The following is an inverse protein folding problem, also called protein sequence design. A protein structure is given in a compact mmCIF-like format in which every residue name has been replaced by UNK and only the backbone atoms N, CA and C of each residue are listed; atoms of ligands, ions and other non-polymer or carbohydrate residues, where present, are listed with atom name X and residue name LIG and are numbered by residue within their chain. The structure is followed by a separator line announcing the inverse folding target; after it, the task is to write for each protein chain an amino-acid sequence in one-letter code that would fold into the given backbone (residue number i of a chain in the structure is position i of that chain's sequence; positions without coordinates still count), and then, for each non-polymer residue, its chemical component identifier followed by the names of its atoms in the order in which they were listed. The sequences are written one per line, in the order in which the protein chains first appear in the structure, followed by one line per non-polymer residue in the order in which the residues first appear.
data_IF_392339712046
#
_entry.id   IF_392339712046
#
_cell.length_a   1.000
_cell.length_b   1.000
_cell.length_c   1.000
_cell.angle_alpha   90.00
_cell.angle_beta   90.00
_cell.angle_gamma   90.00
#
_symmetry.space_group_name_H-M   'P 1'
#
loop_
_entity.id
_entity.type
_entity.pdbx_description
1 polymer ?
#
# COMPACT_ATOMS: atom_id res chain seq x y z
N UNK A 1 -1.55 10.52 -19.76
CA UNK A 1 -0.27 10.43 -19.72
C UNK A 1 -0.10 8.88 -20.23
N UNK A 2 1.15 8.82 -20.64
CA UNK A 2 1.62 7.02 -20.62
C UNK A 2 2.79 7.11 -19.64
N UNK A 3 2.54 6.40 -18.60
CA UNK A 3 3.49 5.77 -17.59
C UNK A 3 4.59 5.82 -17.93
N UNK A 4 5.60 5.78 -17.89
CA UNK A 4 7.22 5.39 -18.02
C UNK A 4 7.99 5.34 -16.93
N UNK A 5 8.99 4.43 -17.16
CA UNK A 5 9.71 3.46 -16.01
C UNK A 5 10.79 4.92 -15.17
N UNK A 6 11.10 6.04 -16.30
CA UNK A 6 11.55 7.39 -16.20
C UNK A 6 10.79 7.83 -15.08
N UNK A 7 9.39 7.66 -14.99
CA UNK A 7 8.88 8.63 -14.03
C UNK A 7 8.88 8.33 -12.35
N UNK A 8 9.08 9.35 -11.59
CA UNK A 8 9.26 9.08 -10.21
C UNK A 8 8.62 8.20 -9.22
N UNK A 9 8.94 7.33 -8.59
CA UNK A 9 8.57 6.31 -7.38
C UNK A 9 7.32 6.64 -7.14
N UNK A 10 7.14 7.84 -6.88
CA UNK A 10 5.44 8.52 -5.60
C UNK A 10 4.95 8.64 -6.87
N UNK A 11 5.20 9.05 -8.22
CA UNK A 11 4.32 8.87 -9.02
C UNK A 11 3.76 7.93 -9.56
N UNK A 12 4.54 6.79 -9.95
CA UNK A 12 3.66 5.33 -10.53
C UNK A 12 2.80 5.08 -8.83
N UNK A 13 3.24 5.15 -8.07
CA UNK A 13 2.66 4.56 -6.61
C UNK A 13 1.10 5.37 -7.23
N UNK A 14 1.09 6.50 -6.39
CA UNK A 14 0.00 7.51 -6.96
C UNK A 14 -0.73 7.44 -7.82
N UNK A 15 -0.42 7.33 -9.54
CA UNK A 15 -1.29 6.64 -10.44
C UNK A 15 -1.83 5.08 -10.07
N UNK A 16 -1.24 3.99 -9.90
CA UNK A 16 -1.92 2.76 -9.06
C UNK A 16 -3.09 3.15 -7.98
N UNK A 17 -2.66 4.22 -7.39
CA UNK A 17 -3.93 4.12 -5.92
C UNK A 17 -4.75 4.66 -6.67
N UNK A 18 -4.95 6.09 -7.88
CA UNK A 18 -5.52 6.76 -8.78
C UNK A 18 -6.39 5.35 -9.39
N UNK A 19 -5.72 4.47 -10.21
CA UNK A 19 -6.43 3.52 -10.94
C UNK A 19 -7.56 2.32 -10.50
N UNK A 20 -6.64 2.36 -9.15
CA UNK A 20 -7.59 1.03 -7.89
C UNK A 20 -8.31 2.04 -7.54
N UNK A 21 -9.04 3.18 -6.90
CA UNK A 21 -9.57 3.94 -6.57
C UNK A 21 -10.84 4.11 -7.75
N UNK A 22 -10.45 4.14 -8.98
CA UNK A 22 -11.34 4.56 -10.15
C UNK A 22 -12.16 3.18 -10.54
N UNK A 23 -11.66 1.92 -10.37
CA UNK A 23 -11.70 0.58 -9.84
C UNK A 23 -13.03 0.39 -8.98
N UNK A 24 -12.62 0.79 -8.01
CA UNK A 24 -13.86 1.22 -6.70
C UNK A 24 -14.89 1.24 -6.96
N UNK A 25 -15.04 2.32 -8.10
CA UNK A 25 -16.26 3.15 -7.88
C UNK A 25 -17.24 2.96 -9.33
N UNK A 26 -16.26 2.51 -10.21
CA UNK A 26 -16.92 1.95 -11.56
C UNK A 26 -17.88 0.57 -11.64
N UNK A 27 -18.95 0.52 -11.60
CA UNK A 27 -19.72 -0.30 -12.19
C UNK A 27 -19.30 -0.98 -13.69
N UNK A 28 -18.63 0.02 -14.19
CA UNK A 28 -18.24 -0.65 -15.69
C UNK A 28 -17.19 -0.20 -16.57
N UNK A 29 -16.38 -1.06 -16.59
CA UNK A 29 -14.70 -0.40 -17.10
C UNK A 29 -15.08 0.17 -18.52
N UNK A 30 -14.20 1.31 -18.06
CA UNK A 30 -13.92 2.94 -19.44
C UNK A 30 -13.24 2.57 -20.04
N UNK A 31 -13.66 2.67 -21.54
CA UNK A 31 -13.26 2.25 -22.98
C UNK A 31 -11.20 3.02 -22.56
N UNK A 32 -10.53 1.61 -22.65
CA UNK A 32 -9.19 2.14 -22.35
C UNK A 32 -8.59 1.78 -20.96
N UNK A 33 -8.86 1.83 -19.86
CA UNK A 33 -8.72 1.95 -18.58
C UNK A 33 -7.59 0.62 -18.76
N UNK A 34 -7.79 -0.47 -18.91
CA UNK A 34 -7.19 -1.25 -18.99
C UNK A 34 -6.27 -1.38 -19.53
N UNK A 35 -5.64 -0.60 -20.71
CA UNK A 35 -4.71 -0.44 -21.01
C UNK A 35 -3.71 0.94 -20.57
N UNK A 36 -4.69 1.49 -19.64
CA UNK A 36 -3.28 2.54 -18.83
C UNK A 36 -3.24 1.88 -17.67
N UNK A 37 -3.78 0.62 -17.50
CA UNK A 37 -3.39 0.34 -15.99
C UNK A 37 -2.33 -0.95 -16.62
N UNK A 38 -2.55 -1.60 -17.53
CA UNK A 38 -1.20 -2.36 -18.31
C UNK A 38 0.06 -1.89 -18.57
N UNK A 39 0.32 -0.14 -19.07
CA UNK A 39 0.99 0.13 -19.31
C UNK A 39 1.65 0.98 -17.97
N UNK A 40 0.95 1.22 -16.55
CA UNK A 40 1.45 1.72 -15.61
C UNK A 40 2.09 0.54 -15.23
N UNK A 41 1.80 -0.85 -14.80
CA UNK A 41 1.86 -2.30 -14.15
C UNK A 41 3.48 -2.31 -14.87
N UNK A 42 3.53 -2.63 -16.22
CA UNK A 42 4.98 -2.79 -17.57
C UNK A 42 6.21 -1.33 -16.76
N UNK A 43 5.81 -0.26 -16.39
CA UNK A 43 6.02 0.92 -15.83
C UNK A 43 6.69 0.83 -14.33
N UNK A 44 5.87 -0.03 -13.77
CA UNK A 44 6.28 -0.44 -12.17
C UNK A 44 7.16 -1.59 -12.15
N UNK A 45 6.57 -2.26 -13.12
CA UNK A 45 7.48 -4.21 -13.13
C UNK A 45 9.36 -3.80 -13.45
N UNK A 46 9.21 -2.67 -14.55
CA UNK A 46 10.61 -2.23 -14.69
C UNK A 46 11.32 -1.08 -13.68
N UNK A 47 10.69 -0.67 -13.26
CA UNK A 47 11.01 0.18 -11.86
C UNK A 47 11.66 -0.29 -10.82
N UNK A 48 10.78 -1.43 -10.50
CA UNK A 48 10.68 -2.03 -9.36
C UNK A 48 11.76 -3.59 -9.54
N UNK A 49 12.23 -3.56 -10.60
CA UNK A 49 13.44 -4.67 -11.16
C UNK A 49 14.62 -4.13 -11.32
N UNK A 50 14.79 -2.42 -11.84
CA UNK A 50 16.30 -1.86 -11.57
C UNK A 50 16.74 -2.12 -10.18
N UNK A 51 17.83 -2.07 -10.51
CA UNK A 51 18.93 -1.98 -9.35
C UNK A 51 19.28 -0.78 -8.99
N UNK A 52 19.24 -0.14 -9.92
CA UNK A 52 19.38 1.47 -9.79
C UNK A 52 18.42 2.29 -9.20
N UNK A 53 17.69 1.49 -8.51
CA UNK A 53 16.08 1.99 -7.72
C UNK A 53 16.69 1.45 -6.13
N UNK A 54 16.50 2.51 -5.07
CA UNK A 54 16.59 2.29 -4.07
C UNK A 54 15.46 0.98 -3.68
N UNK A 55 16.43 0.59 -2.58
CA UNK A 55 15.84 -0.90 -2.09
C UNK A 55 14.14 0.09 -1.50
N UNK A 56 14.26 0.95 -0.59
CA UNK A 56 13.13 1.34 -0.13
C UNK A 56 12.27 2.04 -0.93
N UNK A 57 12.81 2.40 -1.90
CA UNK A 57 11.57 2.56 -3.35
C UNK A 57 11.25 1.49 -3.92
N UNK A 58 11.92 0.42 -3.96
CA UNK A 58 11.23 -1.14 -4.77
C UNK A 58 10.06 -1.47 -3.90
N UNK A 59 9.83 -1.43 -2.50
CA UNK A 59 9.23 -1.82 -1.46
C UNK A 59 7.77 -1.69 -1.90
N UNK A 60 7.95 -0.07 -1.59
CA UNK A 60 6.48 0.44 -1.81
C UNK A 60 6.21 0.54 -3.32
N UNK A 61 6.72 0.19 -4.06
CA UNK A 61 6.42 0.35 -5.33
C UNK A 61 6.00 -1.18 -6.01
N UNK A 62 6.60 -2.41 -5.17
CA UNK A 62 6.29 -3.77 -5.42
C UNK A 62 4.84 -3.72 -4.91
N UNK A 63 4.30 -3.87 -3.58
CA UNK A 63 3.15 -3.65 -3.11
C UNK A 63 2.13 -2.77 -3.63
N UNK A 64 2.63 -1.67 -4.00
CA UNK A 64 1.63 -1.01 -4.49
C UNK A 64 1.29 -1.48 -6.28
N UNK A 65 2.15 -2.56 -6.95
CA UNK A 65 2.10 -2.98 -7.68
C UNK A 65 1.15 -4.20 -7.73
N UNK A 66 1.11 -5.13 -6.76
CA UNK A 66 0.47 -6.00 -6.16
C UNK A 66 -1.28 -5.35 -6.18
N UNK A 67 -1.53 -4.35 -5.22
CA UNK A 67 -2.27 -3.84 -5.14
C UNK A 67 -3.24 -3.20 -6.32
N UNK A 68 -2.20 -3.01 -7.59
CA UNK A 68 -2.96 -2.64 -9.18
C UNK A 68 -3.41 -3.68 -9.44
N UNK A 69 -2.63 -4.96 -9.73
CA UNK A 69 -3.03 -6.35 -10.10
C UNK A 69 -4.38 -6.53 -9.69
N UNK A 70 -4.31 -7.20 -8.71
CA UNK A 70 -6.02 -7.46 -7.98
C UNK A 70 -6.95 -6.62 -7.67
N UNK A 71 -6.43 -5.31 -7.62
CA UNK A 71 -7.60 -4.40 -7.44
C UNK A 71 -8.39 -3.81 -8.84
N UNK A 72 -7.67 -4.05 -10.06
CA UNK A 72 -8.37 -3.37 -11.48
C UNK A 72 -8.33 -4.55 -12.70
N UNK A 73 -8.20 -5.84 -11.71
CA UNK A 73 -8.64 -7.01 -12.77
C UNK A 73 -9.79 -7.97 -12.30
N UNK A 74 -10.62 -8.20 -13.29
CA UNK A 74 -11.44 -9.02 -12.94
C UNK A 74 -11.43 -10.44 -12.99
N UNK A 75 -10.51 -10.81 -13.63
CA UNK A 75 -9.46 -11.93 -14.38
C UNK A 75 -7.94 -12.04 -13.92
N UNK A 76 -7.79 -13.38 -13.16
CA UNK A 76 -6.23 -13.15 -12.78
C UNK A 76 -5.29 -13.48 -13.70
N UNK A 77 -4.54 -12.65 -13.51
CA UNK A 77 -3.53 -12.78 -15.40
C UNK A 77 -2.00 -13.78 -14.70
N UNK A 78 -2.37 -14.86 -14.89
CA UNK A 78 -1.15 -15.40 -13.69
C UNK A 78 -0.26 -15.25 -14.31
N UNK A 79 0.25 -15.04 -15.78
CA UNK A 79 1.68 -14.52 -15.89
C UNK A 79 2.15 -12.98 -15.22
N UNK A 80 0.97 -12.47 -15.32
CA UNK A 80 1.23 -11.31 -14.40
C UNK A 80 1.64 -11.46 -12.56
N UNK A 81 0.95 -12.18 -12.28
CA UNK A 81 0.84 -12.86 -11.22
C UNK A 81 2.43 -13.13 -10.76
N UNK A 82 2.20 -14.39 -11.68
CA UNK A 82 4.26 -15.53 -12.05
C UNK A 82 5.26 -14.58 -11.18
N UNK A 83 4.82 -13.29 -12.65
CA UNK A 83 6.14 -12.14 -12.66
C UNK A 83 6.46 -11.53 -11.31
N UNK A 84 5.18 -10.99 -10.64
CA UNK A 84 5.05 -10.34 -9.64
C UNK A 84 5.79 -10.99 -8.69
N UNK A 85 5.09 -12.57 -8.23
CA UNK A 85 6.32 -13.35 -7.07
C UNK A 85 7.59 -13.80 -7.14
N UNK A 86 7.72 -14.00 -8.56
CA UNK A 86 9.48 -13.85 -8.67
C UNK A 86 10.24 -12.98 -8.71
N UNK A 87 9.86 -11.62 -8.39
CA UNK A 87 10.30 -10.17 -8.18
C UNK A 87 10.34 -10.09 -6.84
N UNK A 88 9.42 -10.12 -6.32
CA UNK A 88 8.73 -10.04 -4.67
C UNK A 88 10.00 -10.95 -4.18
N UNK A 89 10.35 -12.14 -4.22
CA UNK A 89 11.14 -13.54 -3.97
C UNK A 89 12.55 -12.07 -3.52
N UNK A 90 13.21 -12.17 -4.65
CA UNK A 90 13.92 -11.49 -5.01
C UNK A 90 14.20 -10.18 -4.34
N UNK A 91 12.89 -9.49 -4.03
CA UNK A 91 13.34 -7.76 -3.15
C UNK A 91 12.91 -8.03 -2.19
N UNK A 92 12.13 -9.64 -1.57
CA UNK A 92 11.93 -9.25 -0.20
C UNK A 92 13.70 -9.93 0.75
N UNK A 93 14.13 -10.50 -0.58
CA UNK A 93 15.38 -11.44 0.41
C UNK A 93 16.59 -10.40 0.13
N UNK A 94 16.56 -9.66 -0.72
CA UNK A 94 17.66 -7.77 -0.02
C UNK A 94 17.20 -7.13 0.50
N UNK A 95 16.02 -7.74 0.93
CA UNK A 95 15.25 -6.17 2.38
C UNK A 95 15.82 -7.50 3.78
N UNK A 96 15.78 -8.07 3.84
CA UNK A 96 15.59 -9.23 4.82
C UNK A 96 16.84 -8.64 5.66
N UNK A 97 17.99 -8.48 5.21
CA UNK A 97 19.47 -8.32 6.59
C UNK A 97 19.30 -7.03 6.72
N UNK A 98 18.55 -5.70 6.15
CA UNK A 98 18.50 -4.53 6.92
C UNK A 98 17.26 -4.50 7.55
N UNK A 99 16.23 -5.01 6.68
CA UNK A 99 15.31 -4.62 7.83
C UNK A 99 15.53 -5.25 9.32
N UNK A 100 15.96 -6.87 9.47
CA UNK A 100 16.19 -7.11 10.79
C UNK A 100 17.58 -6.14 11.52
N UNK A 101 18.41 -5.37 10.84
CA UNK A 101 19.11 -4.63 11.77
C UNK A 101 18.30 -3.71 11.82
N UNK A 102 17.62 -3.39 11.87
CA UNK A 102 15.86 -2.29 12.30
C UNK A 102 15.83 -1.21 11.41
N UNK A 103 16.29 -1.18 10.15
CA UNK A 103 16.38 -0.05 9.36
C UNK A 103 14.55 0.24 9.23
N UNK A 104 14.08 1.63 9.54
CA UNK A 104 13.04 1.43 9.78
C UNK A 104 12.26 2.31 8.44
N UNK A 105 13.11 2.75 7.56
CA UNK A 105 12.60 2.93 6.12
C UNK A 105 12.34 1.71 5.33
N UNK A 106 12.50 0.26 5.71
CA UNK A 106 12.69 -0.78 5.25
C UNK A 106 11.21 -1.81 5.51
N UNK A 107 11.58 -1.38 7.18
CA UNK A 107 10.65 -2.73 7.37
C UNK A 107 9.03 -2.45 7.21
N UNK A 108 8.69 -1.27 7.37
CA UNK A 108 7.21 -1.13 6.96
C UNK A 108 6.91 -1.51 5.59
N UNK A 109 7.49 -1.24 4.58
CA UNK A 109 7.44 -1.72 3.05
C UNK A 109 7.39 -2.68 3.16
N UNK A 110 8.38 -3.31 3.35
CA UNK A 110 8.79 -5.32 3.64
C UNK A 110 7.98 -5.93 4.29
N UNK A 111 7.09 -5.68 5.18
CA UNK A 111 5.67 -6.05 6.21
C UNK A 111 4.71 -5.76 5.02
N UNK A 112 4.56 -5.06 4.44
CA UNK A 112 3.41 -5.08 3.44
C UNK A 112 3.43 -5.97 1.73
N UNK A 113 4.60 -6.10 1.55
CA UNK A 113 5.28 -6.99 0.39
C UNK A 113 5.34 -8.56 0.88
N UNK A 114 5.24 -8.39 1.99
CA UNK A 114 5.29 -9.84 3.06
C UNK A 114 3.76 -10.54 3.08
N UNK A 115 2.90 -9.43 3.27
CA UNK A 115 1.40 -9.47 3.60
C UNK A 115 0.82 -10.04 2.01
N UNK A 116 1.69 -9.26 0.99
CA UNK A 116 0.86 -9.53 -0.05
C UNK A 116 1.17 -10.81 -0.81
N UNK A 117 2.87 -11.47 -0.06
CA UNK A 117 3.53 -12.41 -0.81
C UNK A 117 2.68 -13.67 -0.04
N UNK A 118 2.10 -13.45 0.90
CA UNK A 118 1.61 -14.58 1.73
C UNK A 118 -0.32 -14.43 1.21
N UNK A 119 -0.88 -13.74 0.46
CA UNK A 119 -1.85 -13.33 0.47
C UNK A 119 -2.90 -14.92 0.56
N UNK A 120 -2.31 -15.81 -0.58
CA UNK A 120 -2.82 -17.04 -0.99
C UNK A 120 -2.26 -18.43 -0.62
N UNK A 121 -1.31 -18.17 -0.27
CA UNK A 121 -0.55 -19.09 0.50
C UNK A 121 -0.95 -19.30 2.10
N UNK A 122 -1.56 -20.73 2.51
CA UNK A 122 -1.56 -20.98 4.11
C UNK A 122 -0.27 -20.62 4.94
N UNK A 123 -0.47 -19.57 5.47
CA UNK A 123 0.59 -19.12 6.64
C UNK A 123 1.63 -20.07 7.07
N UNK A 124 2.72 -20.04 7.00
CA UNK A 124 3.66 -21.46 7.28
C UNK A 124 4.36 -21.12 8.61
N UNK A 125 3.51 -21.28 9.78
CA UNK A 125 3.90 -21.12 11.02
C UNK A 125 5.22 -20.66 11.57
N UNK A 126 5.65 -21.77 10.35
CA UNK A 126 7.43 -21.88 10.96
C UNK A 126 8.22 -20.83 9.63
N UNK A 127 7.69 -20.40 9.20
CA UNK A 127 8.52 -19.51 8.16
C UNK A 127 8.90 -18.38 8.39
N UNK A 128 10.54 -18.23 8.55
CA UNK A 128 10.90 -17.35 8.97
C UNK A 128 10.63 -15.31 8.52
N UNK A 129 10.16 -15.50 7.18
CA UNK A 129 9.34 -14.27 6.39
C UNK A 129 8.28 -13.95 7.46
N UNK A 130 7.13 -15.07 7.68
CA UNK A 130 5.81 -15.26 8.41
C UNK A 130 6.31 -14.20 9.73
N UNK A 131 6.66 -14.85 10.59
CA UNK A 131 7.54 -14.59 12.04
C UNK A 131 7.66 -13.62 11.90
N UNK A 132 8.41 -12.87 11.14
CA UNK A 132 9.27 -11.69 11.13
C UNK A 132 7.62 -10.64 11.00
N UNK A 133 6.69 -10.60 10.12
CA UNK A 133 5.66 -10.13 10.02
C UNK A 133 5.20 -10.19 11.25
N UNK A 134 4.85 -11.72 11.74
CA UNK A 134 3.63 -11.58 12.83
C UNK A 134 4.56 -10.83 14.06
N UNK A 135 5.68 -10.75 14.09
CA UNK A 135 6.73 -10.33 15.28
C UNK A 135 6.50 -8.48 15.35
N UNK A 136 7.08 -7.93 14.21
CA UNK A 136 6.52 -6.71 13.54
C UNK A 136 4.83 -5.99 13.98
N UNK A 137 4.52 -6.87 13.14
CA UNK A 137 2.87 -6.32 14.03
C UNK A 137 2.53 -6.14 15.49
N UNK A 138 3.07 -7.00 15.28
CA UNK A 138 2.72 -7.09 17.67
C UNK A 138 3.50 -6.17 17.81
N UNK A 139 4.82 -5.70 17.91
CA UNK A 139 5.26 -4.25 18.23
C UNK A 139 4.80 -3.45 17.73
N UNK A 140 4.16 -3.18 17.03
CA UNK A 140 3.21 -2.35 16.91
C UNK A 140 2.49 -1.83 17.09
N UNK A 141 1.69 -3.12 17.76
CA UNK A 141 0.17 -3.14 18.62
C UNK A 141 0.40 -3.04 20.06
N UNK A 142 1.90 -3.26 20.25
CA UNK A 142 2.44 -3.10 22.11
C UNK A 142 2.45 -1.81 22.08
N UNK A 143 3.22 -1.18 20.99
CA UNK A 143 3.65 0.31 21.10
C UNK A 143 1.85 1.20 20.96
N UNK A 144 1.06 0.83 20.35
CA UNK A 144 -0.17 1.41 20.47
C UNK A 144 -0.64 0.87 22.45
N UNK A 145 -0.65 -0.13 22.49
CA UNK A 145 -0.69 -0.02 24.08
C UNK A 145 0.06 0.61 25.09
N UNK A 146 0.92 1.03 24.98
CA UNK A 146 1.67 1.63 25.83
C UNK A 146 1.12 3.37 25.39
N UNK A 147 1.51 3.50 24.54
CA UNK A 147 0.59 4.82 23.80
C UNK A 147 -0.30 5.31 22.97
N UNK A 148 -1.13 5.98 23.15
CA UNK A 148 -2.36 6.24 22.33
C UNK A 148 -1.84 6.91 21.25
N UNK A 149 -0.61 7.18 20.68
CA UNK A 149 0.06 7.05 19.28
C UNK A 149 1.38 6.57 19.25
N UNK A 150 2.11 6.68 18.12
CA UNK A 150 3.26 6.33 18.32
C UNK A 150 3.93 7.80 18.13
N UNK A 151 4.98 8.36 18.99
CA UNK A 151 5.53 9.22 18.98
C UNK A 151 6.98 9.47 18.07
N UNK A 152 6.88 10.43 17.26
CA UNK A 152 8.36 10.54 16.31
C UNK A 152 8.46 10.02 14.95
N UNK A 153 7.00 9.09 14.90
CA UNK A 153 6.39 8.67 13.32
C UNK A 153 6.11 10.06 12.85
N UNK A 154 6.45 9.83 11.47
CA UNK A 154 5.80 10.61 10.34
C UNK A 154 3.95 10.28 10.61
N UNK A 155 3.36 11.67 9.59
CA UNK A 155 1.75 11.33 9.02
C UNK A 155 1.61 10.28 8.57
N UNK A 156 2.58 9.71 7.23
CA UNK A 156 2.87 8.83 6.37
C UNK A 156 2.99 7.59 6.81
N UNK A 157 4.09 7.19 7.83
CA UNK A 157 4.26 6.00 8.30
C UNK A 157 3.60 5.52 9.02
N UNK A 158 3.25 6.23 10.19
CA UNK A 158 1.74 6.16 10.89
C UNK A 158 0.86 5.06 10.68
N UNK A 159 0.51 6.05 9.13
CA UNK A 159 -1.13 5.66 8.70
C UNK A 159 -0.70 4.47 7.78
N UNK A 160 0.86 4.00 7.49
CA UNK A 160 1.57 2.93 6.64
C UNK A 160 1.34 1.92 7.50
N UNK A 161 1.70 1.76 8.94
CA UNK A 161 1.41 0.90 9.88
C UNK A 161 0.42 0.60 10.40
N UNK A 162 -0.74 1.44 10.15
CA UNK A 162 -2.14 1.16 10.90
C UNK A 162 -2.68 0.13 9.31
N UNK A 163 -2.69 1.03 8.23
CA UNK A 163 -2.95 -0.23 7.00
C UNK A 163 -1.88 -1.36 7.11
N UNK A 164 -1.00 -1.72 7.64
CA UNK A 164 -0.02 -2.87 7.48
C UNK A 164 -1.25 -3.60 8.19
N UNK A 165 -1.26 -3.64 9.78
CA UNK A 165 -2.30 -3.96 10.58
C UNK A 165 -3.56 -3.88 10.31
N UNK A 166 -4.04 -3.26 9.63
CA UNK A 166 -5.54 -3.63 9.10
C UNK A 166 -5.98 -4.50 8.24
N UNK A 167 -4.65 -4.89 7.32
CA UNK A 167 -4.49 -5.52 6.00
C UNK A 167 -4.27 -6.94 7.02
N UNK A 168 -3.16 -7.55 7.75
CA UNK A 168 -2.61 -8.17 8.08
C UNK A 168 -3.94 -9.00 9.18
N UNK A 169 -5.05 -8.13 9.60
CA UNK A 169 -5.88 -8.87 10.89
C UNK A 169 -6.89 -9.46 9.55
N UNK A 170 -7.30 -8.68 8.59
CA UNK A 170 -8.77 -9.28 7.28
C UNK A 170 -7.52 -10.46 6.81
N UNK A 171 -6.56 -10.63 6.58
CA UNK A 171 -5.63 -11.64 5.82
C UNK A 171 -5.42 -12.89 6.87
N UNK A 172 -4.76 -12.35 7.94
CA UNK A 172 -4.71 -13.57 8.44
C UNK A 172 -5.21 -13.91 10.10
N UNK A 173 -6.77 -13.69 9.94
CA UNK A 173 -7.82 -13.48 10.80
C UNK A 173 -7.05 -12.81 12.38
N UNK A 174 -6.28 -12.31 12.58
CA UNK A 174 -5.70 -11.66 13.95
C UNK A 174 -6.37 -10.63 14.22
N UNK A 175 -7.36 -10.22 15.26
CA UNK A 175 -7.73 -9.53 15.34
C UNK A 175 -7.51 -9.09 17.07
N UNK A 176 -6.01 -9.37 17.77
CA UNK A 176 -6.26 -8.79 18.53
C UNK A 176 -5.83 -7.23 18.91
N UNK A 177 -5.60 -6.67 17.63
CA UNK A 177 -4.78 -5.38 17.75
C UNK A 177 -6.21 -4.58 17.45
N UNK A 178 -7.24 -4.69 16.92
CA UNK A 178 -8.18 -3.83 15.98
C UNK A 178 -9.13 -3.37 16.96
N UNK A 179 -8.96 -3.02 18.28
CA UNK A 179 -9.63 -2.31 18.89
C UNK A 179 -8.33 -0.40 19.22
N UNK A 180 -7.15 -1.47 19.03
CA UNK A 180 -6.11 -0.10 18.96
C UNK A 180 -5.53 0.69 17.82
N UNK A 181 -6.07 -0.70 16.76
CA UNK A 181 -5.74 0.07 15.64
C UNK A 181 -6.95 1.09 14.83
N UNK A 182 -8.04 0.53 15.69
CA UNK A 182 -9.25 1.64 14.93
C UNK A 182 -9.27 3.04 15.65
N UNK A 183 -8.83 3.12 17.09
CA UNK A 183 -7.97 4.34 17.43
C UNK A 183 -6.95 4.89 17.23
N UNK A 184 -6.11 4.64 16.93
CA UNK A 184 -5.05 5.41 16.05
C UNK A 184 -5.49 5.43 14.85
N UNK A 185 -6.28 5.01 14.22
CA UNK A 185 -6.64 5.08 12.98
C UNK A 185 -7.65 6.94 13.06
N UNK A 186 -8.40 6.70 14.09
CA UNK A 186 -9.59 7.69 14.08
C UNK A 186 -8.49 9.14 14.07
N UNK A 187 -7.37 8.98 15.09
CA UNK A 187 -6.37 9.82 15.53
C UNK A 187 -5.32 10.32 14.27
N UNK A 188 -4.98 9.60 13.38
CA UNK A 188 -4.15 10.26 12.61
C UNK A 188 -5.38 10.49 11.26
N UNK A 189 -6.58 9.80 11.10
CA UNK A 189 -7.35 10.94 10.18
C UNK A 189 -7.70 12.03 10.06
N UNK A 190 -7.80 12.37 12.11
CA UNK A 190 -8.12 13.55 12.22
C UNK A 190 -7.00 15.06 11.77
N UNK A 191 -5.76 14.01 12.36
CA UNK A 191 -4.97 15.05 12.32
C UNK A 191 -4.24 15.30 10.51
N UNK A 192 -4.43 14.04 9.65
CA UNK A 192 -4.42 14.23 8.03
C UNK A 192 -5.64 15.13 7.78
N UNK A 193 -6.68 15.45 8.12
CA UNK A 193 -7.70 16.48 7.60
C UNK A 193 -7.01 17.65 8.17
N UNK A 194 -6.40 18.00 9.45
CA UNK A 194 -6.03 19.41 9.95
C UNK A 194 -5.06 19.86 9.35
N UNK A 195 -3.52 18.66 8.33
CA UNK A 195 -2.72 19.38 8.25
C UNK A 195 -3.00 20.21 6.89
N UNK A 196 -1.45 21.03 6.84
CA UNK A 196 -2.27 22.20 5.80
C UNK A 196 -2.38 21.69 4.40
N UNK A 197 -0.93 20.66 4.40
CA UNK A 197 -0.91 19.90 2.84
C UNK A 197 -0.49 18.74 3.05
N UNK A 198 -1.44 17.71 3.03
CA UNK A 198 -0.83 16.35 3.55
C UNK A 198 -0.68 15.66 1.82
N UNK A 199 0.40 14.79 2.10
CA UNK A 199 0.97 14.37 0.81
C UNK A 199 0.02 13.54 0.41
N UNK A 200 0.32 12.87 -1.08
CA UNK A 200 -0.78 12.19 -1.82
C UNK A 200 -0.86 10.92 -1.19
N UNK A 201 0.63 10.08 -0.93
CA UNK A 201 0.38 9.49 0.13
C UNK A 201 -0.49 9.41 0.90
N UNK A 202 -0.52 10.21 1.61
CA UNK A 202 -1.69 10.19 2.71
C UNK A 202 -2.78 9.82 2.41
N UNK A 203 -3.15 10.72 1.60
CA UNK A 203 -4.59 10.78 0.80
C UNK A 203 -5.14 9.37 0.65
N UNK A 204 -3.79 8.91 -0.13
CA UNK A 204 -4.13 7.60 -0.69
C UNK A 204 -4.36 6.32 0.61
N UNK A 205 -3.75 6.43 1.28
CA UNK A 205 -3.96 5.40 2.27
C UNK A 205 -5.15 6.35 3.54
N UNK A 206 -5.67 7.04 3.34
CA UNK A 206 -7.09 7.20 4.00
C UNK A 206 -8.21 6.58 3.38
N UNK A 207 -7.74 6.88 1.69
CA UNK A 207 -9.03 6.44 1.12
C UNK A 207 -8.90 4.72 1.34
N UNK A 208 -7.79 4.18 1.87
CA UNK A 208 -7.62 2.69 1.32
C UNK A 208 -8.44 1.76 2.73
N UNK A 209 -7.92 2.90 3.98
CA UNK A 209 -8.62 2.71 5.20
C UNK A 209 -9.92 2.62 5.34
N UNK A 210 -10.34 3.71 5.27
CA UNK A 210 -11.51 3.92 4.94
C UNK A 210 -12.84 3.35 4.09
N UNK A 211 -12.43 2.42 3.15
CA UNK A 211 -13.24 1.14 2.29
C UNK A 211 -12.95 0.32 2.58
N UNK A 212 -11.86 -0.40 3.12
CA UNK A 212 -11.52 -2.04 3.27
C UNK A 212 -12.49 -2.60 4.19
N UNK A 213 -12.44 -1.93 5.54
CA UNK A 213 -13.53 -2.34 6.56
C UNK A 213 -12.92 -3.10 7.04
N UNK A 214 -12.20 -3.53 8.46
CA UNK A 214 -11.56 -4.07 9.14
C UNK A 214 -11.12 -3.91 10.83
N UNK A 215 -10.40 -3.68 10.92
CA UNK A 215 -10.07 -3.69 12.29
C UNK A 215 -10.40 -1.92 11.91
N UNK A 216 -10.01 -1.10 10.67
CA UNK A 216 -10.37 0.14 10.54
C UNK A 216 -12.12 0.14 10.25
N UNK A 217 -12.85 1.06 10.76
CA UNK A 217 -14.26 1.09 10.52
C UNK A 217 -13.74 1.93 9.19
N UNK A 218 -15.04 0.76 8.28
CA UNK A 218 -15.45 2.21 7.42
C UNK A 218 -16.01 3.39 7.27
N UNK A 219 -15.56 4.24 6.86
CA UNK A 219 -16.56 5.71 6.54
C UNK A 219 -16.36 6.16 5.22
N UNK A 220 -17.34 6.35 4.95
CA UNK A 220 -17.76 6.82 3.36
C UNK A 220 -17.73 7.85 3.13
N UNK A 221 -17.47 9.02 4.05
CA UNK A 221 -17.47 10.30 4.46
C UNK A 221 -15.70 11.04 4.25
N UNK A 222 -15.36 10.01 4.92
CA UNK A 222 -13.48 10.19 4.66
C UNK A 222 -12.84 9.99 3.74
N UNK A 223 -13.55 8.40 3.01
CA UNK A 223 -13.37 8.09 1.56
C UNK A 223 -13.92 8.68 0.26
N UNK A 224 -14.73 9.81 0.50
CA UNK A 224 -14.88 10.51 -0.51
C UNK A 224 -14.23 12.18 -0.40
N UNK A 225 -13.51 11.87 0.90
CA UNK A 225 -13.31 13.41 0.84
C UNK A 225 -11.52 12.97 0.43
N UNK A 226 -10.91 11.82 0.76
CA UNK A 226 -10.08 11.64 0.42
C UNK A 226 -9.42 11.14 -1.52
N UNK A 227 -10.45 10.46 -1.86
CA UNK A 227 -10.70 10.52 -3.09
C UNK A 227 -10.90 12.00 -3.82
N UNK A 228 -11.43 12.93 -3.83
CA UNK A 228 -11.48 14.08 -4.14
C UNK A 228 -9.97 14.95 -4.30
N UNK A 229 -9.34 14.35 -2.79
CA UNK A 229 -8.33 15.23 -3.07
C UNK A 229 -7.21 14.48 -3.80
N UNK A 230 -7.23 13.11 -4.07
CA UNK A 230 -6.14 12.35 -5.41
C UNK A 230 -6.66 12.94 -6.39
N UNK A 231 -8.06 12.66 -6.92
CA UNK A 231 -8.46 13.51 -8.06
C UNK A 231 -8.09 14.80 -8.81
N UNK A 232 -8.35 15.05 -7.66
CA UNK A 232 -7.61 17.52 -8.01
C UNK A 232 -5.98 17.16 -7.78
N UNK A 233 -5.49 15.76 -7.23
CA UNK A 233 -4.26 16.46 -7.05
C UNK A 233 -4.02 15.59 -8.65
N UNK A 234 -4.57 14.83 -9.34
CA UNK A 234 -3.98 14.01 -10.61
C UNK A 234 -4.59 14.95 -11.64
N UNK A 235 -5.48 16.17 -11.39
CA UNK A 235 -5.87 16.95 -12.58
C UNK A 235 -4.75 17.80 -13.58
N UNK A 236 -3.49 18.46 -12.68
CA UNK A 236 -2.65 18.45 -13.30
C UNK A 236 -1.75 17.79 -14.69
N UNK A 237 -1.66 17.05 -13.64
CA UNK A 237 -1.22 15.76 -15.14
C UNK A 237 -2.02 15.35 -16.30
N UNK A 238 -3.11 15.38 -16.11
CA UNK A 238 -4.29 15.39 -17.13
C UNK A 238 -4.09 16.35 -18.36
N UNK A 239 -3.13 16.49 -19.34
CA UNK A 239 -2.93 17.59 -19.69
C UNK A 239 -3.64 17.15 -21.16
N UNK A 240 -4.39 17.72 -21.73
CA UNK A 240 -4.89 17.34 -23.09
C UNK A 240 -3.77 16.85 -23.79
N UNK A 241 -4.33 16.09 -25.12
CA UNK A 241 -3.44 15.12 -25.67
C UNK A 241 -3.96 16.27 -27.26
N UNK A 242 -2.30 17.12 -27.61
CA UNK A 242 -2.43 17.31 -28.94
C UNK A 242 -2.50 16.92 -30.10
#
# INVERSE_FOLDING_TARGET
MRPRPSDSVSHLIFLSRLYVSMADREEQPVSGFSRQVDALSRAMFRKAASEATPLADRLPLLSSLYGLLNGTSYIVDRRKTEQWDTLAEKIIHAAWEPARAGEEEILTPLCFCLADYFYFDPAPEEDPWFLFLRDTVTRFGEGLASSPHWEGLSLEESLARIGLMNRYSYMFLDHRWDRLVGEAFRHYAARALSASSPSPAVWGRLYDLSTEGNACPMDESLAAKAWERIVRTAIPYARPIS
#
